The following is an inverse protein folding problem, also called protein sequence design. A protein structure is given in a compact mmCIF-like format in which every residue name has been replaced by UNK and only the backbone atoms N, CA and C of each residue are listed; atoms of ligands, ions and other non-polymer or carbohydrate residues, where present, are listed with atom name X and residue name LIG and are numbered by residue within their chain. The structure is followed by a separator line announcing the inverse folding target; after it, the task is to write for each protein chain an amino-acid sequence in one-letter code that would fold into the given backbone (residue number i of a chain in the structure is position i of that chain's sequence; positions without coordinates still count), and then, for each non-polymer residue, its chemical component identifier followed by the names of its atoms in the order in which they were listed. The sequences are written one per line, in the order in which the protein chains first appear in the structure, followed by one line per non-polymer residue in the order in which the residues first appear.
data_IF_738659821286
#
_entry.id   IF_738659821286
#
_cell.length_a   1.000
_cell.length_b   1.000
_cell.length_c   1.000
_cell.angle_alpha   90.00
_cell.angle_beta   90.00
_cell.angle_gamma   90.00
#
_symmetry.space_group_name_H-M   'P 1'
#
loop_
_entity.id
_entity.type
_entity.pdbx_description
1 polymer ?
#
# COMPACT_ATOMS: atom_id res chain seq x y z
N UNK A 1 -14.49 -10.85 9.11
CA UNK A 1 -13.36 -9.70 9.29
C UNK A 1 -13.99 -8.56 10.56
N UNK A 2 -15.38 -8.07 10.57
CA UNK A 2 -15.99 -7.18 11.67
C UNK A 2 -16.08 -8.02 12.77
N UNK A 3 -16.61 -9.30 12.77
CA UNK A 3 -16.22 -9.94 14.18
C UNK A 3 -15.14 -9.98 15.29
N UNK A 4 -14.27 -10.37 13.88
CA UNK A 4 -12.81 -10.32 14.26
C UNK A 4 -12.68 -9.45 14.80
N UNK A 5 -12.41 -8.08 14.23
CA UNK A 5 -12.02 -6.29 14.63
C UNK A 5 -12.92 -6.22 16.01
N UNK A 6 -14.06 -6.57 15.92
CA UNK A 6 -14.98 -6.17 17.49
C UNK A 6 -14.61 -6.90 18.65
N UNK A 7 -14.49 -8.31 18.26
CA UNK A 7 -13.20 -9.16 19.72
C UNK A 7 -12.01 -8.32 19.90
N UNK A 8 -11.71 -8.23 18.96
CA UNK A 8 -10.17 -7.68 19.23
C UNK A 8 -9.71 -6.11 20.25
N UNK A 9 -10.80 -5.36 19.45
CA UNK A 9 -11.45 -3.75 20.00
C UNK A 9 -11.94 -4.15 21.42
N UNK A 10 -12.78 -5.20 21.84
CA UNK A 10 -13.47 -5.01 22.70
C UNK A 10 -12.17 -5.63 23.98
N UNK A 11 -11.11 -6.60 23.00
CA UNK A 11 -9.63 -6.83 24.28
C UNK A 11 -9.20 -5.35 24.56
N UNK A 12 -8.47 -5.46 23.67
CA UNK A 12 -7.60 -4.01 23.54
C UNK A 12 -8.17 -2.55 24.56
N UNK A 13 -9.69 -2.77 24.76
CA UNK A 13 -10.12 -1.86 25.56
C UNK A 13 -10.53 -2.11 27.23
N UNK A 14 -10.05 -3.77 27.01
CA UNK A 14 -10.02 -4.28 28.41
C UNK A 14 -8.46 -4.03 29.00
N UNK A 15 -7.13 -4.06 27.73
CA UNK A 15 -6.17 -3.97 28.36
C UNK A 15 -6.07 -2.59 28.29
N UNK A 16 -6.32 -1.30 28.76
CA UNK A 16 -6.24 0.01 29.04
C UNK A 16 -6.05 1.12 27.81
N UNK A 17 -6.43 0.26 26.64
CA UNK A 17 -6.02 0.98 25.41
C UNK A 17 -7.28 1.57 25.03
N UNK A 18 -6.69 3.00 24.38
CA UNK A 18 -7.74 3.96 24.06
C UNK A 18 -7.87 4.06 22.26
N UNK A 19 -9.23 4.15 22.24
CA UNK A 19 -9.51 3.68 20.62
C UNK A 19 -9.53 5.03 20.04
N UNK A 20 -8.61 5.40 19.32
CA UNK A 20 -8.63 6.26 18.21
C UNK A 20 -9.82 7.15 17.90
N UNK A 21 -10.10 8.45 17.68
CA UNK A 21 -11.03 9.21 17.74
C UNK A 21 -11.88 9.42 16.46
N UNK A 22 -10.45 9.75 15.28
CA UNK A 22 -10.37 9.92 13.84
C UNK A 22 -10.14 8.76 13.79
N UNK A 23 -9.34 7.96 14.21
CA UNK A 23 -9.03 6.54 13.44
C UNK A 23 -9.77 5.54 14.39
N UNK A 24 -10.33 4.55 14.19
CA UNK A 24 -10.64 3.42 15.00
C UNK A 24 -10.09 2.29 14.35
N UNK A 25 -9.12 2.58 13.49
CA UNK A 25 -8.15 1.62 13.79
C UNK A 25 -6.81 1.48 14.44
N UNK A 26 -6.90 2.71 14.73
CA UNK A 26 -5.44 2.95 16.12
C UNK A 26 -6.21 2.93 17.75
N UNK A 27 -5.01 2.44 18.10
CA UNK A 27 -5.09 2.29 19.63
C UNK A 27 -4.28 2.21 20.40
N UNK A 28 -4.30 3.05 21.23
CA UNK A 28 -2.83 3.79 21.61
C UNK A 28 -3.08 3.50 23.84
N UNK A 29 -2.09 3.28 24.30
CA UNK A 29 -2.11 2.55 25.90
C UNK A 29 -0.91 3.52 26.19
N UNK A 30 -1.13 4.54 27.07
CA UNK A 30 0.18 5.36 28.30
C UNK A 30 0.50 4.55 29.88
N UNK A 31 1.63 4.22 29.79
CA UNK A 31 1.97 3.72 31.07
C UNK A 31 2.91 4.71 31.46
N UNK A 32 2.64 5.49 32.49
CA UNK A 32 3.17 6.58 33.06
C UNK A 32 3.94 7.63 32.06
N UNK A 33 5.02 7.53 31.72
CA UNK A 33 5.99 8.34 30.26
C UNK A 33 6.07 7.86 29.00
N UNK A 34 5.81 6.62 29.19
CA UNK A 34 5.44 5.64 28.06
C UNK A 34 4.59 5.17 27.04
N UNK A 35 4.36 5.28 25.84
CA UNK A 35 3.47 5.01 24.74
C UNK A 35 3.31 3.67 24.03
N UNK A 36 2.30 2.99 24.37
CA UNK A 36 2.22 1.84 23.04
C UNK A 36 1.03 2.18 22.02
N UNK A 37 1.52 1.98 21.11
CA UNK A 37 0.58 2.85 19.54
C UNK A 37 0.74 1.36 18.92
N UNK A 38 -0.70 0.98 18.34
CA UNK A 38 -1.04 -0.44 17.74
C UNK A 38 -2.27 0.59 16.42
N UNK A 39 -1.88 0.05 15.40
CA UNK A 39 -2.69 0.45 13.91
C UNK A 39 -2.99 -0.94 13.46
N UNK A 40 -4.29 -1.15 13.29
CA UNK A 40 -4.73 -2.47 12.63
C UNK A 40 -5.32 -2.54 11.57
N UNK A 41 -5.10 -3.23 10.58
CA UNK A 41 -4.91 -3.67 9.18
C UNK A 41 -5.55 -5.05 8.94
N UNK A 42 -6.87 -5.25 8.76
CA UNK A 42 -7.63 -6.07 8.47
C UNK A 42 -6.79 -7.35 9.43
N UNK A 43 -6.24 -8.14 9.20
CA UNK A 43 -5.45 -9.49 9.99
C UNK A 43 -4.12 -9.27 10.30
N UNK A 44 -3.72 -8.06 10.21
CA UNK A 44 -1.99 -7.35 10.64
C UNK A 44 -1.77 -6.47 11.36
N UNK A 45 -1.52 -6.64 12.41
CA UNK A 45 -1.40 -5.23 13.40
C UNK A 45 0.46 -4.51 13.62
N UNK A 46 0.30 -3.40 13.38
CA UNK A 46 1.54 -2.85 13.62
C UNK A 46 1.47 -2.38 14.67
N UNK A 47 2.37 -2.12 15.88
CA UNK A 47 2.80 -1.51 17.32
C UNK A 47 4.21 -1.50 17.00
N UNK A 48 4.32 -0.04 18.47
CA UNK A 48 5.54 0.32 18.25
C UNK A 48 4.93 1.14 19.37
N UNK A 49 6.55 0.98 20.69
CA UNK A 49 6.20 1.82 21.85
C UNK A 49 7.68 2.26 22.27
N UNK A 50 7.62 3.54 23.02
CA UNK A 50 8.30 4.65 23.36
C UNK A 50 9.39 3.45 24.69
N UNK A 51 9.02 2.29 25.27
CA UNK A 51 9.97 0.91 26.03
C UNK A 51 9.63 0.28 24.55
N UNK A 52 10.99 -0.82 24.37
CA UNK A 52 11.00 -1.68 23.61
C UNK A 52 9.92 -2.78 24.66
N UNK A 53 10.35 -3.00 26.35
CA UNK A 53 9.86 -4.23 26.77
C UNK A 53 8.39 -4.33 26.91
N UNK A 54 7.24 -2.96 26.44
CA UNK A 54 5.93 -3.02 26.24
C UNK A 54 5.58 -3.97 25.45
N UNK A 55 6.38 -3.64 23.72
CA UNK A 55 5.90 -4.36 22.94
C UNK A 55 6.13 -6.06 22.99
N UNK A 56 6.82 -6.46 24.09
CA UNK A 56 7.09 -7.71 23.92
C UNK A 56 5.94 -8.48 25.04
N UNK A 57 5.60 -7.36 25.93
CA UNK A 57 4.25 -7.73 26.85
C UNK A 57 3.27 -7.80 25.91
N UNK A 58 3.11 -6.97 25.24
CA UNK A 58 1.63 -6.83 24.17
C UNK A 58 1.94 -7.82 23.51
N UNK A 59 3.44 -8.65 22.66
CA UNK A 59 2.79 -9.63 21.82
C UNK A 59 2.61 -11.02 22.45
N UNK A 60 2.83 -11.15 23.77
CA UNK A 60 2.74 -12.28 24.52
C UNK A 60 0.90 -12.13 25.14
N UNK A 61 0.68 -11.10 25.38
CA UNK A 61 -0.84 -10.79 25.37
C UNK A 61 -1.63 -11.16 24.75
N UNK A 62 -1.26 -10.63 23.00
CA UNK A 62 -1.92 -10.80 21.68
C UNK A 62 -1.29 -12.63 21.59
N UNK A 63 -0.56 -12.76 21.79
CA UNK A 63 -0.45 -14.58 21.33
C UNK A 63 -1.07 -16.02 22.39
N UNK A 64 -1.69 -14.99 23.46
CA UNK A 64 -2.06 -15.86 24.26
C UNK A 64 -3.77 -15.83 24.09
N UNK A 65 -4.15 -14.70 23.76
CA UNK A 65 -5.73 -14.66 23.53
C UNK A 65 -6.32 -15.09 21.98
N UNK A 66 -5.01 -14.65 21.08
CA UNK A 66 -5.13 -14.62 19.79
C UNK A 66 -4.16 -15.61 18.94
N UNK A 67 -4.82 -16.75 18.09
CA UNK A 67 -4.24 -17.43 17.22
C UNK A 67 -3.25 -16.62 16.35
N UNK A 68 -2.22 -16.18 17.13
CA UNK A 68 -0.92 -15.00 16.23
C UNK A 68 0.09 -15.34 16.13
N UNK A 69 1.16 -14.62 15.59
CA UNK A 69 2.57 -14.53 15.90
C UNK A 69 3.28 -13.60 15.17
N UNK A 70 3.99 -13.21 16.56
CA UNK A 70 4.98 -12.13 16.08
C UNK A 70 6.35 -12.64 15.42
N UNK A 71 5.82 -11.42 14.10
CA UNK A 71 7.08 -11.46 12.86
C UNK A 71 7.87 -10.66 13.72
N UNK A 72 8.04 -10.38 14.25
CA UNK A 72 9.73 -8.98 14.25
C UNK A 72 9.35 -7.67 14.07
N UNK A 73 10.58 -7.20 13.62
CA UNK A 73 11.20 -5.85 13.01
C UNK A 73 10.35 -5.98 11.40
N UNK A 74 8.29 -4.90 11.44
CA UNK A 74 8.19 -5.02 9.93
C UNK A 74 9.11 -4.59 8.53
N UNK A 75 9.06 -5.20 7.89
CA UNK A 75 10.22 -5.52 7.14
C UNK A 75 8.85 -5.29 5.05
N UNK A 76 8.20 -5.40 5.29
CA UNK A 76 7.14 -5.35 4.70
C UNK A 76 5.61 -5.47 5.04
N UNK A 77 4.67 -4.38 4.32
CA UNK A 77 3.72 -3.86 4.86
C UNK A 77 2.60 -3.56 3.64
N UNK A 78 1.39 -3.61 3.32
CA UNK A 78 0.71 -3.06 1.83
C UNK A 78 1.52 -3.19 0.48
N UNK A 79 2.52 -4.54 0.36
CA UNK A 79 3.30 -3.82 -0.80
C UNK A 79 4.82 -3.06 -0.59
N UNK A 80 4.64 -2.64 0.54
CA UNK A 80 6.07 -1.45 0.86
C UNK A 80 6.68 -2.43 1.53
N UNK A 81 7.56 -2.24 1.19
CA UNK A 81 9.16 -2.94 1.65
C UNK A 81 9.76 -1.65 2.26
N UNK A 82 9.97 -2.24 3.64
CA UNK A 82 10.26 -1.33 4.97
C UNK A 82 11.59 -1.67 5.20
N UNK A 83 12.55 -0.79 5.10
CA UNK A 83 14.24 -1.14 5.65
C UNK A 83 14.29 -0.21 6.40
N UNK A 84 14.84 -0.79 7.82
CA UNK A 84 14.74 0.63 9.22
C UNK A 84 16.12 0.63 9.56
N UNK A 85 17.11 1.64 9.48
CA UNK A 85 18.55 1.97 9.91
C UNK A 85 18.38 2.94 10.75
N UNK A 86 19.98 3.37 11.53
CA UNK A 86 19.80 4.13 12.57
C UNK A 86 19.56 5.57 11.67
N UNK A 87 19.66 5.98 10.82
CA UNK A 87 19.73 7.08 9.63
C UNK A 87 17.97 7.40 9.22
N UNK A 88 17.23 6.13 9.59
CA UNK A 88 15.45 6.51 9.59
C UNK A 88 15.00 5.62 8.99
N UNK A 89 13.48 5.49 8.71
CA UNK A 89 12.97 4.70 7.77
C UNK A 89 13.30 4.49 6.03
N UNK A 90 13.45 3.47 5.59
CA UNK A 90 13.20 3.69 3.91
C UNK A 90 12.57 3.09 3.49
N UNK A 91 11.56 3.08 2.95
CA UNK A 91 10.09 2.89 1.86
C UNK A 91 10.30 2.65 0.46
N UNK A 92 9.93 1.11 -0.31
CA UNK A 92 10.31 1.24 -1.55
C UNK A 92 9.10 0.54 -1.71
N UNK A 93 8.78 0.18 -3.25
CA UNK A 93 7.88 -0.93 -3.90
C UNK A 93 8.76 -1.76 -4.66
N UNK A 94 10.30 -1.64 -5.02
CA UNK A 94 10.59 -2.50 -5.97
C UNK A 94 10.72 -3.70 -6.16
N UNK A 95 9.91 -4.71 -5.25
CA UNK A 95 9.63 -5.70 -5.53
C UNK A 95 7.90 -6.44 -6.41
N UNK A 96 7.44 -4.70 -6.04
CA UNK A 96 5.78 -4.80 -6.90
C UNK A 96 6.30 -4.40 -8.14
N UNK A 97 7.17 -3.28 -8.18
CA UNK A 97 7.32 -2.66 -9.82
C UNK A 97 8.11 -3.57 -10.73
N UNK A 98 9.14 -4.73 -10.06
CA UNK A 98 9.69 -5.91 -11.25
C UNK A 98 8.49 -7.05 -11.41
N UNK A 99 7.67 -7.34 -10.50
CA UNK A 99 6.58 -8.12 -10.78
C UNK A 99 5.53 -7.15 -11.81
N UNK A 100 5.42 -6.64 -11.61
CA UNK A 100 4.15 -5.64 -12.57
C UNK A 100 5.49 -5.38 -13.73
N UNK A 101 6.03 -5.04 -14.14
CA UNK A 101 6.93 -5.01 -15.35
C UNK A 101 6.91 -6.63 -15.96
N UNK A 102 7.08 -7.85 -15.05
CA UNK A 102 6.91 -8.93 -16.03
C UNK A 102 5.75 -9.26 -16.26
N UNK A 103 4.89 -9.24 -15.18
CA UNK A 103 2.86 -9.45 -15.61
C UNK A 103 2.99 -8.81 -17.04
N UNK A 104 3.15 -7.22 -17.78
CA UNK A 104 3.10 -6.85 -18.22
C UNK A 104 4.15 -7.01 -19.76
N UNK A 105 4.93 -8.11 -19.53
CA UNK A 105 6.23 -8.22 -20.17
C UNK A 105 7.23 -7.19 -20.24
N UNK A 106 7.39 -5.93 -20.20
CA UNK A 106 7.42 -4.61 -19.77
C UNK A 106 9.36 -4.87 -19.40
N UNK A 107 9.87 -5.51 -18.80
CA UNK A 107 10.92 -6.10 -18.01
C UNK A 107 12.25 -6.00 -18.90
N UNK A 108 11.48 -5.70 -19.79
CA UNK A 108 13.16 -5.99 -21.02
C UNK A 108 12.42 -4.33 -22.05
N UNK A 109 11.83 -3.42 -21.83
CA UNK A 109 11.83 -2.35 -22.52
C UNK A 109 12.39 -1.25 -22.11
N UNK A 110 12.93 -0.74 -23.10
CA UNK A 110 13.82 0.66 -22.76
C UNK A 110 12.92 1.76 -22.08
N UNK A 111 13.97 1.93 -20.91
CA UNK A 111 13.07 3.22 -19.95
C UNK A 111 13.07 4.22 -20.61
N UNK A 112 12.11 5.12 -20.25
CA UNK A 112 11.67 6.46 -20.80
C UNK A 112 11.68 7.49 -20.21
N UNK A 113 12.22 9.16 -19.85
CA UNK A 113 12.37 9.58 -18.96
C UNK A 113 11.48 10.74 -18.64
N UNK A 114 10.12 10.57 -19.43
CA UNK A 114 9.18 11.17 -19.17
C UNK A 114 7.88 9.91 -18.80
N UNK A 115 7.15 10.38 -18.50
CA UNK A 115 5.73 9.29 -17.91
C UNK A 115 4.84 9.65 -19.61
N UNK A 116 4.99 11.16 -19.62
CA UNK A 116 3.96 11.62 -20.60
C UNK A 116 4.44 12.43 -21.87
N UNK A 117 4.27 12.34 -22.82
CA UNK A 117 4.76 13.17 -23.88
C UNK A 117 3.82 14.79 -23.79
N UNK A 118 4.62 15.73 -24.19
CA UNK A 118 4.17 16.54 -23.55
C UNK A 118 3.15 17.23 -24.44
N UNK A 119 1.60 18.05 -24.16
CA UNK A 119 0.65 18.30 -24.94
C UNK A 119 -0.33 17.10 -25.66
N UNK A 120 0.13 15.88 -25.21
CA UNK A 120 -0.47 14.80 -25.67
C UNK A 120 -2.13 14.89 -25.27
N UNK A 121 -2.69 15.36 -26.54
CA UNK A 121 -4.23 14.91 -26.12
C UNK A 121 -4.67 13.20 -26.40
N UNK A 122 -5.56 13.18 -25.24
CA UNK A 122 -5.53 11.78 -25.53
C UNK A 122 -6.42 11.05 -26.25
N UNK A 123 -7.88 12.02 -26.67
CA UNK A 123 -9.02 12.04 -27.16
C UNK A 123 -8.44 11.22 -28.60
N UNK A 124 -9.69 10.00 -28.71
CA UNK A 124 -9.40 9.38 -29.76
C UNK A 124 -10.79 8.31 -30.03
N UNK A 125 -11.37 9.24 -30.63
CA UNK A 125 -12.54 9.04 -30.30
C UNK A 125 -13.48 7.53 -31.91
N UNK A 126 -12.45 8.02 -32.85
CA UNK A 126 -11.76 6.83 -33.75
C UNK A 126 -11.16 5.24 -33.69
N UNK A 127 -10.52 5.73 -32.64
CA UNK A 127 -9.15 5.01 -32.14
C UNK A 127 -9.75 3.16 -32.12
N UNK A 128 -9.31 2.24 -32.35
CA UNK A 128 -9.02 0.59 -32.34
C UNK A 128 -9.21 0.23 -31.32
N UNK A 129 -10.39 0.11 -30.67
CA UNK A 129 -10.58 -0.66 -28.79
C UNK A 129 -10.02 -1.76 -28.64
N UNK A 130 -9.66 -1.45 -27.59
CA UNK A 130 -9.23 -2.22 -26.83
C UNK A 130 -9.76 -3.70 -26.22
N UNK A 131 -9.16 -4.79 -25.33
CA UNK A 131 -10.18 -5.03 -24.44
C UNK A 131 -10.10 -4.07 -23.36
N UNK A 132 -10.91 -3.50 -22.50
CA UNK A 132 -11.06 -2.74 -21.46
C UNK A 132 -10.61 -3.19 -20.32
N UNK A 133 -10.98 -4.83 -19.72
CA UNK A 133 -10.32 -5.62 -18.83
C UNK A 133 -8.91 -4.84 -18.60
N UNK A 134 -8.32 -5.80 -19.57
CA UNK A 134 -6.90 -5.84 -19.15
C UNK A 134 -5.87 -4.45 -19.16
N UNK A 135 -6.79 -3.71 -19.76
CA UNK A 135 -6.44 -2.36 -19.61
C UNK A 135 -6.77 -1.71 -18.05
N UNK A 136 -7.70 -1.87 -17.99
CA UNK A 136 -8.27 -1.26 -16.16
C UNK A 136 -7.10 -1.98 -15.63
N UNK A 137 -6.59 -3.54 -15.75
CA UNK A 137 -5.99 -4.34 -15.13
C UNK A 137 -4.36 -3.59 -14.89
N UNK A 138 -4.12 -2.92 -16.17
CA UNK A 138 -2.97 -2.63 -16.39
C UNK A 138 -2.61 -0.89 -15.54
N UNK A 139 -3.35 -0.02 -15.67
CA UNK A 139 -3.97 0.97 -14.78
C UNK A 139 -3.89 0.74 -13.46
N UNK A 140 -5.23 -0.32 -12.84
CA UNK A 140 -4.91 -0.48 -11.63
C UNK A 140 -3.71 -0.76 -10.90
N UNK A 141 -3.04 -1.73 -11.65
CA UNK A 141 -1.63 -1.88 -11.33
C UNK A 141 -0.84 -1.15 -10.77
N UNK A 142 -0.42 0.30 -12.07
CA UNK A 142 0.27 1.34 -11.80
C UNK A 142 -0.22 2.19 -10.94
N UNK A 143 -1.32 2.33 -10.51
CA UNK A 143 -1.91 2.66 -9.41
C UNK A 143 -1.74 3.00 -7.98
N UNK A 144 -1.00 1.93 -7.82
CA UNK A 144 -0.31 1.13 -6.69
C UNK A 144 0.70 1.51 -6.53
N UNK A 145 1.55 1.87 -7.64
CA UNK A 145 2.93 2.20 -7.58
C UNK A 145 3.07 4.06 -7.11
N UNK A 146 2.00 4.43 -7.39
CA UNK A 146 1.92 6.12 -6.83
C UNK A 146 2.34 6.34 -5.04
N UNK A 147 1.88 5.69 -4.66
CA UNK A 147 1.93 5.30 -2.86
C UNK A 147 3.72 5.87 -3.38
N UNK A 148 4.92 5.18 -3.90
CA UNK A 148 6.54 5.58 -3.77
C UNK A 148 6.85 6.49 -5.23
N UNK A 149 5.74 6.06 -5.90
CA UNK A 149 6.47 7.24 -7.46
C UNK A 149 5.06 8.12 -7.76
N UNK A 150 4.86 9.27 -6.61
CA UNK A 150 4.36 10.31 -6.83
C UNK A 150 4.08 10.69 -8.59
N UNK A 151 5.67 10.93 -8.55
CA UNK A 151 5.91 11.36 -10.57
C UNK A 151 5.04 11.07 -11.61
N UNK A 152 4.56 9.50 -11.24
CA UNK A 152 3.67 9.31 -11.94
C UNK A 152 2.39 9.73 -11.92
N UNK A 153 1.84 10.16 -10.97
CA UNK A 153 0.07 10.14 -10.34
C UNK A 153 -0.69 10.75 -11.68
N UNK A 154 0.13 11.64 -12.33
CA UNK A 154 -0.61 12.68 -13.24
C UNK A 154 -0.63 12.01 -14.10
N UNK A 155 0.57 11.19 -14.99
CA UNK A 155 0.05 10.17 -16.04
C UNK A 155 -0.83 9.07 -15.75
N UNK A 156 -0.70 8.61 -14.81
CA UNK A 156 -1.91 7.10 -14.48
C UNK A 156 -3.30 8.07 -14.56
N UNK A 157 -3.85 9.30 -13.57
CA UNK A 157 -4.73 9.63 -13.81
C UNK A 157 -5.44 9.94 -15.00
N UNK A 158 -4.50 10.68 -16.14
CA UNK A 158 -4.65 10.97 -17.27
C UNK A 158 -5.15 9.31 -18.00
N UNK A 159 -4.70 8.72 -18.23
CA UNK A 159 -5.09 7.43 -18.53
C UNK A 159 -5.97 6.50 -18.27
N UNK A 160 -6.40 6.61 -16.67
CA UNK A 160 -7.39 5.95 -15.92
C UNK A 160 -8.46 6.60 -16.86
N UNK A 161 -8.63 7.80 -17.49
CA UNK A 161 -10.38 8.32 -17.72
C UNK A 161 -10.75 7.70 -18.97
N UNK A 162 -10.13 7.08 -19.65
CA UNK A 162 -10.41 6.36 -20.69
C UNK A 162 -10.85 4.74 -20.63
N UNK A 163 -10.36 4.21 -19.31
CA UNK A 163 -11.00 3.23 -18.99
C UNK A 163 -12.47 2.72 -19.51
N UNK A 164 -13.03 3.47 -19.57
CA UNK A 164 -14.34 2.75 -20.09
C UNK A 164 -14.93 2.34 -21.74
N UNK A 165 -13.72 3.19 -22.65
CA UNK A 165 -14.18 3.17 -23.74
C UNK A 165 -12.26 2.96 -24.17
N UNK A 166 -11.18 2.28 -24.12
CA UNK A 166 -9.59 2.33 -24.12
C UNK A 166 -9.38 2.29 -25.49
N UNK A 167 -8.20 2.68 -25.98
CA UNK A 167 -8.23 2.09 -27.72
C UNK A 167 -6.68 1.93 -27.61
N UNK A 168 -6.05 1.35 -28.96
CA UNK A 168 -4.46 1.29 -28.64
C UNK A 168 -3.58 2.42 -28.70
N UNK A 169 -4.03 3.46 -28.86
CA UNK A 169 -3.13 4.66 -28.39
C UNK A 169 -3.11 4.83 -27.16
N UNK A 170 -4.52 4.47 -26.15
CA UNK A 170 -4.85 4.60 -24.77
C UNK A 170 -3.08 3.43 -24.26
N UNK A 171 -3.66 2.64 -24.96
CA UNK A 171 -2.38 1.52 -24.25
C UNK A 171 -1.21 1.64 -24.50
N UNK A 172 -0.82 2.41 -25.81
CA UNK A 172 0.56 2.83 -25.86
C UNK A 172 0.83 3.92 -24.69
N UNK A 173 0.18 4.80 -24.13
CA UNK A 173 0.39 5.76 -23.23
C UNK A 173 0.43 5.24 -22.36
N UNK A 174 0.12 4.20 -21.74
CA UNK A 174 -0.09 3.05 -20.50
C UNK A 174 1.18 2.28 -20.42
N UNK A 175 1.47 1.76 -21.71
CA UNK A 175 3.00 0.94 -21.70
C UNK A 175 4.24 2.16 -21.23
N UNK A 176 4.18 3.23 -21.90
CA UNK A 176 4.92 4.10 -21.52
C UNK A 176 5.56 4.76 -20.20
N UNK A 177 4.46 4.41 -19.50
CA UNK A 177 4.56 4.33 -17.95
C UNK A 177 5.17 2.91 -17.11
N UNK A 178 5.75 2.08 -17.90
CA UNK A 178 6.18 1.06 -17.12
C UNK A 178 7.30 1.21 -17.92
#
# INVERSE_FOLDING_TARGET
PRAWYDILSSFLLSQKFFKGAVDPTLFTMKEGKDILMEQIYVDDIIFESTDPTLCGIFADKMSSKFKMSMMGKISFFLGLQIFQSSRGIFINQTKYALKTLKKYGMDSCDPVDTPMVDRTKLDDLQGTPIDSTFYCDMVGSLMYLTSSRPNLVFAICMCAWYQAKPTKKHLHAVKRLF
#
